data_IF_713520686091
#
_entry.id   IF_713520686091
#
_cell.length_a   1.000
_cell.length_b   1.000
_cell.length_c   1.000
_cell.angle_alpha   90.00
_cell.angle_beta   90.00
_cell.angle_gamma   90.00
#
_symmetry.space_group_name_H-M   'P 1'
#
loop_
_entity.id
_entity.type
_entity.pdbx_description
1 polymer ?
#
# COMPACT_ATOMS: atom_id res chain seq x y z
N UNK A 1 -27.47 3.39 3.58
CA UNK A 1 -27.71 3.53 2.04
C UNK A 1 -29.00 2.79 2.40
N UNK A 2 -29.88 3.63 1.62
CA UNK A 2 -31.35 3.05 0.79
C UNK A 2 -31.28 2.94 -1.12
N UNK A 3 -31.84 1.91 -1.52
CA UNK A 3 -31.70 1.80 -2.76
C UNK A 3 -32.66 2.11 -3.27
N UNK A 4 -33.24 2.06 -5.18
CA UNK A 4 -34.35 2.00 -5.12
C UNK A 4 -34.62 0.71 -5.76
N UNK A 5 -33.86 -1.00 -5.58
CA UNK A 5 -33.86 -2.07 -5.82
C UNK A 5 -34.31 -3.08 -3.99
N UNK A 6 -34.31 -1.97 -3.51
CA UNK A 6 -35.06 -2.12 -2.20
C UNK A 6 -34.15 -2.54 -1.01
N UNK A 7 -33.17 -2.40 -1.29
CA UNK A 7 -32.01 -2.40 -0.13
C UNK A 7 -32.15 -1.36 1.12
N UNK A 8 -32.28 -1.37 2.17
CA UNK A 8 -32.27 -0.60 3.41
C UNK A 8 -31.02 -1.09 4.11
N UNK A 9 -29.87 -0.12 4.35
CA UNK A 9 -29.31 -0.47 5.85
C UNK A 9 -28.08 0.91 6.26
N UNK A 10 -27.93 0.47 7.51
CA UNK A 10 -26.88 1.20 8.06
C UNK A 10 -25.74 0.55 8.77
N UNK A 11 -24.92 1.51 8.56
CA UNK A 11 -23.57 1.16 9.88
C UNK A 11 -22.90 2.24 10.25
N UNK A 12 -22.62 1.84 11.86
CA UNK A 12 -21.89 2.43 12.07
C UNK A 12 -19.88 2.26 12.19
N UNK A 13 -19.39 3.06 12.17
CA UNK A 13 -18.07 2.09 12.07
C UNK A 13 -17.22 3.64 12.75
N UNK A 14 -16.01 3.19 13.59
CA UNK A 14 -15.44 4.27 13.99
C UNK A 14 -13.61 4.34 13.62
N UNK A 15 -13.05 5.22 13.67
CA UNK A 15 -11.12 4.78 13.20
C UNK A 15 -10.75 5.80 13.79
N UNK A 16 -9.61 5.54 14.31
CA UNK A 16 -8.69 6.60 15.16
C UNK A 16 -7.00 6.52 14.48
N UNK A 17 -6.67 7.48 13.98
CA UNK A 17 -5.33 7.73 13.54
C UNK A 17 -4.69 8.65 14.50
N UNK A 18 -3.28 8.13 15.00
CA UNK A 18 -2.04 8.87 15.64
C UNK A 18 -1.15 8.79 14.42
N UNK A 19 -0.71 10.14 14.30
CA UNK A 19 0.13 10.47 13.56
C UNK A 19 1.56 11.37 14.05
N UNK A 20 2.63 11.00 13.70
CA UNK A 20 3.47 11.91 14.27
C UNK A 20 4.56 12.20 13.06
N UNK A 21 5.11 13.63 12.80
CA UNK A 21 6.23 14.09 11.86
C UNK A 21 6.80 14.55 12.79
N UNK A 22 7.72 14.11 13.27
CA UNK A 22 9.03 14.95 13.90
C UNK A 22 10.52 15.50 12.75
N UNK A 23 10.31 16.43 12.99
CA UNK A 23 11.45 17.03 11.71
C UNK A 23 12.50 18.44 12.48
N UNK A 24 13.45 18.31 12.04
CA UNK A 24 14.48 19.72 12.06
C UNK A 24 15.15 19.72 10.89
N UNK A 25 15.94 21.25 10.81
CA UNK A 25 17.20 21.19 9.95
C UNK A 25 17.70 20.03 9.28
N UNK A 26 17.23 19.54 7.93
CA UNK A 26 18.10 17.97 7.63
C UNK A 26 17.67 16.86 7.96
N UNK A 27 16.75 16.28 9.16
CA UNK A 27 16.26 15.23 9.63
C UNK A 27 14.64 15.09 9.79
N UNK A 28 13.97 13.95 9.93
CA UNK A 28 13.27 14.03 9.84
C UNK A 28 12.41 12.35 10.12
N UNK A 29 11.44 11.89 10.73
CA UNK A 29 10.88 10.95 10.86
C UNK A 29 8.96 11.17 11.08
N UNK A 30 9.02 9.85 10.51
CA UNK A 30 7.26 9.73 10.64
C UNK A 30 7.18 8.44 11.09
N UNK A 31 5.86 8.21 11.80
CA UNK A 31 5.06 7.15 11.89
C UNK A 31 3.94 7.52 12.10
N UNK A 32 3.05 6.07 11.70
CA UNK A 32 1.31 6.38 12.42
C UNK A 32 0.77 4.93 12.95
N UNK A 33 0.48 5.23 13.12
CA UNK A 33 -1.03 4.19 13.60
C UNK A 33 -2.46 4.60 13.59
N UNK A 34 -3.26 3.45 12.74
CA UNK A 34 -4.31 3.18 12.46
C UNK A 34 -5.33 2.17 13.31
N UNK A 35 -6.45 2.26 13.66
CA UNK A 35 -7.26 1.06 14.17
C UNK A 35 -8.49 1.67 14.25
N UNK A 36 -9.61 0.59 14.04
CA UNK A 36 -10.82 1.20 14.42
C UNK A 36 -11.49 1.60 15.90
N UNK A 37 -10.45 1.44 17.02
CA UNK A 37 -11.22 1.78 18.21
C UNK A 37 -9.77 2.43 18.71
N UNK A 38 -10.43 3.96 19.68
CA UNK A 38 -9.28 4.68 19.91
C UNK A 38 -8.15 4.25 21.10
N UNK A 39 -8.92 2.85 21.82
CA UNK A 39 -7.98 2.39 22.90
C UNK A 39 -7.18 1.50 22.01
N UNK A 40 -7.17 1.48 21.17
CA UNK A 40 -5.92 0.49 20.39
C UNK A 40 -4.62 1.21 19.13
N UNK A 41 -4.87 2.71 19.52
CA UNK A 41 -3.98 3.69 19.36
C UNK A 41 -2.79 4.00 20.51
N UNK A 42 -1.79 4.25 20.32
CA UNK A 42 -0.81 4.38 21.06
C UNK A 42 0.22 5.64 20.84
N UNK A 43 -0.63 6.84 20.91
CA UNK A 43 0.39 8.06 20.61
C UNK A 43 1.75 8.61 20.96
N UNK A 44 1.88 7.93 22.31
CA UNK A 44 3.67 7.87 22.63
C UNK A 44 4.09 6.98 22.00
N UNK A 45 3.75 5.62 21.29
CA UNK A 45 4.79 5.00 20.70
C UNK A 45 4.92 5.23 18.95
N UNK A 46 4.00 5.93 18.94
CA UNK A 46 3.84 6.45 17.22
C UNK A 46 5.08 8.08 17.51
N UNK A 47 4.88 8.40 18.40
CA UNK A 47 5.42 9.60 18.66
C UNK A 47 7.04 9.43 18.97
N UNK A 48 7.46 8.60 19.92
CA UNK A 48 8.87 7.67 20.24
C UNK A 48 9.31 7.46 18.83
N UNK A 49 8.61 6.78 17.58
CA UNK A 49 8.93 5.78 16.52
C UNK A 49 9.55 6.90 15.83
N UNK A 50 8.83 7.98 15.20
CA UNK A 50 8.76 9.27 14.49
C UNK A 50 10.17 9.93 14.75
N UNK A 51 10.53 10.24 16.59
CA UNK A 51 11.63 10.96 16.80
C UNK A 51 12.94 10.32 16.95
N UNK A 52 12.83 8.46 17.09
CA UNK A 52 13.48 7.89 16.86
C UNK A 52 14.34 7.89 15.31
N UNK A 53 13.37 7.62 14.00
CA UNK A 53 13.70 7.60 12.83
C UNK A 53 14.47 8.99 12.53
N UNK A 54 14.03 10.38 12.92
CA UNK A 54 14.25 11.74 13.37
C UNK A 54 15.77 11.49 13.46
N UNK A 55 16.05 10.81 14.20
CA UNK A 55 17.92 11.09 14.90
C UNK A 55 18.70 10.30 14.22
N UNK A 56 17.91 9.31 13.52
CA UNK A 56 18.82 8.60 12.85
C UNK A 56 18.88 9.06 11.28
N UNK A 57 17.77 10.02 10.78
CA UNK A 57 18.52 10.49 9.35
C UNK A 57 19.31 11.84 9.10
N UNK A 58 19.85 12.52 9.93
CA UNK A 58 20.46 13.52 10.14
C UNK A 58 21.96 12.95 9.91
N UNK A 59 22.16 14.13 8.89
CA UNK A 59 23.35 14.21 7.91
C UNK A 59 23.54 13.09 6.82
N UNK A 60 22.08 12.86 6.10
CA UNK A 60 22.12 11.95 5.15
C UNK A 60 22.80 12.35 4.22
N UNK A 61 23.42 10.85 3.62
CA UNK A 61 24.07 10.82 2.40
C UNK A 61 23.43 10.55 0.95
N UNK A 62 23.93 11.11 -0.12
CA UNK A 62 23.79 10.86 -1.36
C UNK A 62 23.62 9.37 -1.82
N UNK A 63 22.86 8.63 -2.58
CA UNK A 63 22.63 7.78 -3.22
C UNK A 63 23.04 7.87 -5.44
N UNK A 64 23.76 7.11 -5.73
CA UNK A 64 23.18 7.23 -6.91
C UNK A 64 21.84 6.73 -7.76
N UNK A 65 21.50 6.93 -8.54
CA UNK A 65 20.33 6.25 -9.68
C UNK A 65 20.93 4.97 -9.82
N UNK A 66 20.43 4.17 -9.97
CA UNK A 66 19.95 2.77 -10.13
C UNK A 66 19.45 1.96 -9.63
N UNK A 67 19.55 0.34 -10.16
CA UNK A 67 18.78 -0.75 -9.40
C UNK A 67 19.21 -1.08 -8.00
N UNK A 68 18.43 -1.45 -6.95
CA UNK A 68 19.02 -1.33 -5.42
C UNK A 68 18.32 -2.65 -5.06
N UNK A 69 18.35 -3.82 -4.25
CA UNK A 69 17.99 -4.57 -3.48
C UNK A 69 17.14 -3.18 -2.48
N UNK A 70 15.87 -3.59 -1.37
CA UNK A 70 15.40 -3.08 -1.03
C UNK A 70 14.77 -3.23 -0.11
N UNK A 71 14.11 -3.38 1.03
CA UNK A 71 13.47 -3.47 2.03
C UNK A 71 12.55 -2.27 2.16
N UNK A 72 11.33 -2.53 1.86
CA UNK A 72 10.47 -1.74 2.37
C UNK A 72 9.55 -1.87 3.77
N UNK A 73 9.32 -0.95 4.18
CA UNK A 73 8.23 -0.67 5.67
C UNK A 73 6.59 -1.12 5.10
N UNK A 74 6.12 -1.18 6.04
CA UNK A 74 4.83 -1.17 6.28
C UNK A 74 4.43 -0.21 5.78
N UNK A 75 4.46 0.84 6.05
CA UNK A 75 4.08 2.42 5.44
C UNK A 75 4.73 2.23 3.77
N UNK A 76 5.58 2.41 3.44
CA UNK A 76 5.98 2.59 1.99
C UNK A 76 5.18 1.76 1.06
N UNK A 77 5.05 -0.14 1.40
CA UNK A 77 4.55 -1.00 1.06
C UNK A 77 3.19 -0.68 0.54
N UNK A 78 2.50 0.10 1.67
CA UNK A 78 1.17 -0.14 2.12
C UNK A 78 0.47 1.03 0.73
N UNK A 79 1.16 2.48 0.99
CA UNK A 79 1.38 3.22 0.44
C UNK A 79 1.34 3.42 -1.64
N UNK A 80 2.71 2.08 -1.43
CA UNK A 80 2.91 1.95 -3.25
C UNK A 80 1.80 0.87 -3.70
N UNK A 81 1.05 -0.05 -2.79
CA UNK A 81 0.19 -0.91 -3.57
C UNK A 81 -0.97 -0.17 -3.60
N UNK A 82 -1.43 0.48 -2.54
CA UNK A 82 -3.06 1.50 -2.79
C UNK A 82 -2.80 2.25 -3.95
N UNK A 83 -1.84 2.92 -3.92
CA UNK A 83 -1.92 3.78 -5.72
C UNK A 83 -1.60 2.47 -7.10
N UNK A 84 -0.71 1.82 -7.07
CA UNK A 84 -1.15 0.34 -7.97
C UNK A 84 -2.21 -0.27 -7.65
N UNK A 85 -3.44 -0.95 -7.17
CA UNK A 85 -4.56 -1.01 -7.17
C UNK A 85 -5.16 -0.57 -7.67
N UNK A 86 -5.36 0.79 -7.26
CA UNK A 86 -6.53 2.19 -7.67
C UNK A 86 -6.88 1.28 -9.36
N UNK A 87 -5.92 0.88 -10.59
CA UNK A 87 -5.92 1.09 -11.47
C UNK A 87 -6.07 -0.43 -12.20
N UNK A 88 -5.06 -0.89 -11.32
CA UNK A 88 -4.41 -2.51 -11.56
C UNK A 88 -6.16 -3.66 -11.26
N UNK A 89 -6.36 -3.57 -9.98
CA UNK A 89 -7.36 -4.12 -9.31
C UNK A 89 -8.87 -3.73 -9.58
N UNK A 90 -8.86 -2.20 -10.23
CA UNK A 90 -10.64 -1.81 -10.89
C UNK A 90 -11.02 -2.46 -12.56
N UNK A 91 -12.23 -3.36 -11.68
CA UNK A 91 -13.25 -3.64 -12.98
C UNK A 91 -13.26 -2.73 -14.06
N UNK A 92 -13.62 -1.68 -13.45
CA UNK A 92 -13.86 -0.86 -14.78
C UNK A 92 -12.72 -0.69 -15.45
N UNK A 93 -11.28 -0.16 -14.62
CA UNK A 93 -9.94 0.11 -15.53
C UNK A 93 -9.98 -1.32 -16.43
N UNK A 94 -9.99 -2.51 -16.00
CA UNK A 94 -10.07 -3.81 -16.72
C UNK A 94 -11.21 -3.67 -18.24
N UNK A 95 -12.31 -3.17 -17.72
CA UNK A 95 -13.03 -3.29 -18.62
C UNK A 95 -12.53 -1.78 -20.21
N UNK A 96 -12.11 -1.28 -19.70
CA UNK A 96 -11.28 -0.26 -20.07
C UNK A 96 -9.91 -0.57 -21.15
N UNK A 97 -9.62 -1.65 -20.78
CA UNK A 97 -8.02 -1.95 -20.91
C UNK A 97 -6.95 -1.38 -20.32
N UNK A 98 -7.30 -0.38 -19.43
CA UNK A 98 -6.01 0.51 -18.71
C UNK A 98 -5.01 -0.07 -17.87
N UNK A 99 -6.06 -1.19 -17.16
CA UNK A 99 -5.59 -2.17 -15.87
C UNK A 99 -4.08 -2.72 -16.24
N UNK A 100 -3.08 -3.31 -15.65
CA UNK A 100 -2.37 -4.31 -15.58
C UNK A 100 -2.54 -5.21 -15.63
N UNK A 101 -4.02 -6.06 -15.40
CA UNK A 101 -4.69 -7.35 -15.24
C UNK A 101 -4.64 -7.28 -17.05
N UNK A 102 -5.12 -6.96 -17.93
CA UNK A 102 -5.92 -6.87 -18.97
C UNK A 102 -4.53 -7.92 -20.27
N UNK A 103 -5.49 -8.96 -20.24
CA UNK A 103 -4.22 -10.46 -20.90
C UNK A 103 -4.10 -10.71 -19.91
N UNK A 104 -3.86 -10.25 -18.59
CA UNK A 104 -2.79 -11.31 -17.73
C UNK A 104 -3.16 -12.25 -16.49
N UNK A 105 -4.84 -12.37 -16.57
CA UNK A 105 -5.42 -12.47 -15.89
C UNK A 105 -5.11 -14.37 -15.78
N UNK A 106 -5.29 -14.80 -14.71
CA UNK A 106 -4.41 -16.06 -14.69
C UNK A 106 -3.23 -16.59 -14.46
N UNK A 107 -2.41 -15.77 -14.89
CA UNK A 107 -0.81 -15.85 -15.12
C UNK A 107 0.03 -15.46 -13.97
N UNK A 108 0.92 -16.49 -13.41
CA UNK A 108 1.94 -15.78 -12.29
C UNK A 108 2.87 -14.93 -12.28
N UNK A 109 2.25 -13.33 -12.33
CA UNK A 109 3.51 -12.06 -12.37
C UNK A 109 4.22 -11.77 -11.03
N UNK A 110 3.99 -12.20 -9.83
CA UNK A 110 4.57 -11.82 -9.01
C UNK A 110 5.05 -13.48 -8.01
N UNK A 111 5.75 -12.54 -7.08
CA UNK A 111 6.52 -14.06 -6.06
C UNK A 111 5.86 -14.97 -5.86
N UNK A 112 5.55 -16.18 -5.71
CA UNK A 112 5.12 -17.41 -5.30
C UNK A 112 4.28 -16.70 -3.61
N UNK A 113 5.36 -16.32 -2.63
CA UNK A 113 5.22 -15.77 -1.55
C UNK A 113 4.25 -14.58 -1.89
N UNK A 114 3.98 -13.95 -2.80
CA UNK A 114 2.86 -12.61 -2.99
C UNK A 114 1.63 -13.19 -3.00
N UNK A 115 0.71 -12.71 -1.83
CA UNK A 115 -0.91 -12.97 -2.32
C UNK A 115 -1.30 -11.47 -1.45
N UNK A 116 -2.38 -11.32 -2.52
CA UNK A 116 -3.40 -9.65 -1.90
C UNK A 116 -4.63 -10.02 -2.09
N UNK A 117 -5.59 -9.49 -1.10
CA UNK A 117 -6.81 -9.58 -1.40
C UNK A 117 -7.31 -8.11 -1.03
N UNK A 118 -8.51 -7.93 -1.73
CA UNK A 118 -9.61 -7.16 -0.85
C UNK A 118 -10.56 -7.52 0.13
N UNK A 119 -10.03 -7.25 1.35
CA UNK A 119 -10.63 -7.88 2.41
C UNK A 119 -11.33 -6.54 3.51
N UNK A 120 -11.90 -6.49 3.18
CA UNK A 120 -13.08 -5.20 4.29
C UNK A 120 -14.18 -5.97 5.19
N UNK A 121 -13.41 -7.63 5.85
CA UNK A 121 -14.19 -7.83 6.70
C UNK A 121 -13.14 -8.47 7.82
N UNK A 122 -11.61 -8.60 7.22
CA UNK A 122 -11.10 -8.17 8.56
C UNK A 122 -10.93 -7.58 9.55
N UNK A 123 -10.79 -7.98 10.71
CA UNK A 123 -10.90 -6.97 12.00
C UNK A 123 -9.45 -6.36 12.06
N UNK A 124 -8.48 -6.75 11.88
CA UNK A 124 -7.46 -5.73 11.88
C UNK A 124 -7.12 -5.28 11.44
N UNK A 125 -8.42 -4.65 10.29
CA UNK A 125 -8.30 -3.46 9.24
C UNK A 125 -9.19 -2.67 9.39
N UNK A 126 -9.94 -1.91 9.11
CA UNK A 126 -11.03 -1.06 8.85
C UNK A 126 -12.39 -1.56 8.43
N UNK A 127 -13.26 -2.71 9.25
CA UNK A 127 -14.16 -3.45 8.54
C UNK A 127 -15.49 -2.67 7.68
N UNK A 128 -15.77 -3.08 6.88
CA UNK A 128 -16.99 -2.43 6.45
C UNK A 128 -18.17 -3.50 6.41
N UNK A 129 -19.47 -3.66 6.31
CA UNK A 129 -20.45 -4.77 6.07
C UNK A 129 -20.97 -4.37 4.38
N UNK A 130 -21.11 -3.61 4.01
CA UNK A 130 -21.87 -2.85 2.72
C UNK A 130 -20.82 -1.96 1.77
N UNK A 131 -21.01 -1.66 1.03
CA UNK A 131 -20.72 -0.68 -0.28
C UNK A 131 -21.37 0.30 -0.34
N UNK A 132 -21.77 1.25 -0.89
CA UNK A 132 -22.20 2.65 -1.14
C UNK A 132 -23.10 2.34 -2.17
N UNK A 133 -23.63 1.05 -2.63
CA UNK A 133 -24.76 0.51 -3.19
C UNK A 133 -25.17 -0.43 -2.86
N UNK A 134 -24.94 -0.33 -1.37
CA UNK A 134 -25.74 -1.69 -0.10
C UNK A 134 -25.49 -3.06 -0.95
N UNK A 135 -23.93 -3.15 -1.66
CA UNK A 135 -23.84 -5.24 -1.71
C UNK A 135 -23.00 -4.96 -0.56
N UNK A 136 -23.47 -6.14 -0.15
CA UNK A 136 -22.18 -6.80 1.28
C UNK A 136 -20.82 -6.82 0.76
N UNK A 137 -20.38 -6.21 1.48
CA UNK A 137 -18.54 -6.77 0.97
C UNK A 137 -18.59 -7.87 1.55
N UNK A 138 -17.11 -8.34 0.43
CA UNK A 138 -16.47 -9.59 0.59
C UNK A 138 -15.10 -10.07 0.74
N UNK A 139 -14.27 -10.52 0.72
CA UNK A 139 -13.09 -11.03 0.52
C UNK A 139 -12.73 -11.76 -0.43
N UNK A 140 -11.90 -10.22 -1.81
CA UNK A 140 -11.90 -10.98 -3.02
C UNK A 140 -10.26 -11.01 -3.22
N UNK A 141 -10.25 -12.22 -3.61
CA UNK A 141 -8.72 -12.46 -4.18
C UNK A 141 -8.49 -11.56 -4.53
N UNK A 142 -7.34 -10.65 -5.14
CA UNK A 142 -6.62 -10.29 -6.04
C UNK A 142 -5.57 -10.82 -6.97
N UNK A 143 -4.32 -11.67 -5.88
CA UNK A 143 -3.24 -12.60 -6.11
C UNK A 143 -3.36 -13.82 -5.27
N UNK A 144 -3.20 -14.87 -5.87
CA UNK A 144 -2.55 -15.67 -4.72
C UNK A 144 -1.60 -16.72 -5.40
N UNK A 145 -0.96 -16.57 -4.21
CA UNK A 145 0.75 -17.20 -4.86
C UNK A 145 1.64 -16.86 -5.96
N UNK A 146 1.26 -15.35 -5.83
CA UNK A 146 1.92 -14.68 -6.98
C UNK A 146 0.72 -14.66 -8.21
N UNK A 147 -0.12 -15.13 -8.69
CA UNK A 147 -0.84 -15.77 -10.06
C UNK A 147 -2.03 -15.11 -9.45
N UNK A 148 -2.18 -13.71 -10.64
CA UNK A 148 -3.41 -12.45 -10.88
C UNK A 148 -4.79 -13.55 -10.85
N UNK A 149 -5.98 -13.26 -9.82
CA UNK A 149 -6.94 -13.89 -9.87
C UNK A 149 -7.87 -13.10 -10.48
N UNK A 150 -8.19 -11.96 -10.12
CA UNK A 150 -9.35 -10.88 -10.00
C UNK A 150 -8.99 -9.07 -10.21
N UNK A 151 -10.49 -8.86 -10.39
CA UNK A 151 -10.39 -7.04 -9.90
C UNK A 151 -11.60 -7.57 -8.61
N UNK A 152 -11.83 -6.05 -8.24
CA UNK A 152 -13.22 -5.45 -7.23
C UNK A 152 -14.18 -5.09 -8.36
N UNK A 153 -15.38 -5.13 -8.26
CA UNK A 153 -16.61 -4.94 -9.45
C UNK A 153 -17.72 -4.12 -8.22
N UNK A 154 -18.21 -2.90 -9.01
CA UNK A 154 -19.28 -2.31 -8.26
C UNK A 154 -20.96 -2.91 -9.59
N UNK A 155 -21.41 -2.51 -9.06
CA UNK A 155 -23.00 -2.60 -9.96
C UNK A 155 -22.83 -2.42 -11.44
N UNK A 156 -22.33 -0.96 -11.76
CA UNK A 156 -22.33 -0.74 -12.74
C UNK A 156 -21.59 -1.23 -14.11
N UNK A 157 -20.15 -1.00 -13.33
CA UNK A 157 -18.73 -2.30 -14.13
C UNK A 157 -19.51 -3.61 -14.49
N UNK A 158 -20.01 -4.31 -13.48
CA UNK A 158 -20.62 -5.76 -13.63
C UNK A 158 -21.52 -5.89 -14.41
N UNK A 159 -22.75 -5.10 -14.15
CA UNK A 159 -23.75 -4.97 -15.59
C UNK A 159 -22.53 -5.18 -16.83
N UNK A 160 -22.09 -3.82 -17.25
CA UNK A 160 -21.16 -3.56 -17.90
C UNK A 160 -20.04 -4.94 -18.76
N UNK A 161 -19.73 -5.98 -17.61
CA UNK A 161 -19.23 -7.14 -18.02
C UNK A 161 -19.88 -8.15 -18.27
N UNK A 162 -21.29 -7.94 -18.75
CA UNK A 162 -21.78 -9.12 -18.42
C UNK A 162 -22.10 -10.17 -18.04
N UNK A 163 -22.73 -11.07 -18.63
CA UNK A 163 -22.49 -12.63 -17.96
C UNK A 163 -22.73 -12.67 -16.76
N UNK A 164 -22.24 -13.72 -16.09
CA UNK A 164 -22.55 -13.75 -14.59
C UNK A 164 -22.06 -13.19 -13.36
N UNK A 165 -21.30 -11.82 -13.85
CA UNK A 165 -20.68 -10.96 -13.41
C UNK A 165 -21.60 -10.09 -12.22
N UNK A 166 -20.76 -10.14 -10.90
CA UNK A 166 -22.04 -9.47 -10.05
C UNK A 166 -20.76 -8.62 -9.24
N UNK A 167 -21.05 -7.32 -8.70
CA UNK A 167 -20.79 -6.58 -7.75
C UNK A 167 -19.98 -7.51 -6.49
N UNK A 168 -18.84 -6.97 -6.06
CA UNK A 168 -18.21 -7.69 -5.03
C UNK A 168 -18.01 -6.61 -3.91
N UNK A 169 -19.27 -5.46 -4.09
CA UNK A 169 -19.35 -4.40 -2.59
C UNK A 169 -18.17 -3.75 -2.78
N UNK A 170 -17.71 -2.92 -3.91
CA UNK A 170 -16.87 -2.39 -3.64
C UNK A 170 -17.12 -0.64 -4.39
N UNK A 171 -18.20 -0.36 -4.64
CA UNK A 171 -18.78 0.89 -4.54
C UNK A 171 -18.10 2.10 -4.03
N UNK A 172 -17.45 3.06 -4.56
CA UNK A 172 -16.69 4.24 -3.99
C UNK A 172 -18.08 5.34 -3.58
N UNK A 173 -17.59 6.23 -2.55
CA UNK A 173 -18.82 6.95 -2.40
C UNK A 173 -19.15 7.67 -3.32
N UNK A 174 -20.12 8.55 -3.06
CA UNK A 174 -20.87 9.03 -4.44
C UNK A 174 -19.91 9.98 -5.32
N UNK A 175 -19.18 10.82 -4.40
CA UNK A 175 -18.36 11.99 -5.30
C UNK A 175 -17.04 11.25 -5.92
N UNK A 176 -16.99 9.83 -5.48
CA UNK A 176 -16.12 9.43 -6.83
C UNK A 176 -16.14 8.31 -7.28
N UNK A 177 -17.37 7.60 -7.59
CA UNK A 177 -18.21 6.92 -8.44
C UNK A 177 -17.57 7.59 -10.11
N UNK A 178 -16.80 8.18 -10.02
CA UNK A 178 -16.42 8.26 -11.44
C UNK A 178 -14.95 7.83 -11.85
N UNK A 179 -14.49 6.55 -10.57
CA UNK A 179 -13.19 5.86 -10.77
C UNK A 179 -13.58 4.55 -11.11
N UNK A 180 -14.90 4.59 -10.89
CA UNK A 180 -15.30 2.45 -10.56
C UNK A 180 -15.00 2.27 -9.42
N UNK A 181 -15.01 1.17 -9.42
CA UNK A 181 -15.11 0.16 -8.48
C UNK A 181 -13.37 0.45 -7.57
N UNK A 182 -13.38 0.53 -6.33
CA UNK A 182 -12.22 0.61 -5.27
C UNK A 182 -11.57 -0.56 -4.88
N UNK A 183 -10.46 -1.13 -4.73
CA UNK A 183 -9.97 -1.83 -3.46
C UNK A 183 -9.79 -1.10 -2.52
N UNK A 184 -10.26 -1.18 -1.54
CA UNK A 184 -10.36 -0.22 -0.22
C UNK A 184 -9.43 -0.51 1.10
N UNK A 185 -9.65 -2.02 1.11
CA UNK A 185 -8.97 -3.10 1.78
C UNK A 185 -7.73 -3.54 1.76
N UNK A 186 -7.16 -3.67 1.11
CA UNK A 186 -5.62 -4.24 0.76
C UNK A 186 -5.39 -4.79 1.50
N UNK A 187 -5.36 -6.17 1.82
CA UNK A 187 -4.68 -7.26 2.84
C UNK A 187 -3.24 -7.97 2.46
N UNK A 188 -2.08 -8.27 2.41
CA UNK A 188 -1.12 -8.57 2.56
C UNK A 188 -0.67 -10.26 2.82
N UNK A 189 -0.94 -10.78 2.57
CA UNK A 189 -0.45 -11.88 3.53
C UNK A 189 1.35 -11.76 4.31
N UNK A 190 1.46 -12.01 5.53
CA UNK A 190 2.66 -12.12 5.98
C UNK A 190 3.21 -13.50 5.67
N UNK A 191 4.63 -12.91 6.10
CA UNK A 191 5.33 -14.33 5.69
C UNK A 191 5.92 -14.78 6.65
N UNK A 192 7.34 -15.37 6.57
CA UNK A 192 8.40 -15.71 7.91
C UNK A 192 9.13 -15.04 8.64
N UNK A 193 9.33 -14.01 8.42
CA UNK A 193 10.52 -12.96 9.02
C UNK A 193 9.77 -12.66 10.05
N UNK A 194 10.58 -12.66 11.11
CA UNK A 194 9.94 -12.29 12.68
C UNK A 194 9.82 -10.46 12.73
N UNK A 195 11.12 -9.84 12.10
CA UNK A 195 11.38 -8.90 11.54
C UNK A 195 11.49 -8.01 10.86
N UNK A 196 12.01 -6.54 10.55
CA UNK A 196 12.46 -6.19 9.47
C UNK A 196 14.27 -5.94 9.57
N UNK A 197 14.65 -6.46 10.88
CA UNK A 197 16.15 -6.67 10.62
C UNK A 197 16.28 -8.00 9.44
N UNK A 198 15.52 -8.78 9.89
CA UNK A 198 15.81 -10.01 9.20
C UNK A 198 15.87 -10.05 7.90
N UNK A 199 14.55 -9.04 7.44
CA UNK A 199 14.72 -8.59 6.17
C UNK A 199 15.87 -8.07 5.25
N UNK A 200 16.56 -7.02 6.29
CA UNK A 200 17.58 -6.05 5.95
C UNK A 200 18.78 -7.25 6.28
N UNK A 201 18.83 -8.27 6.60
CA UNK A 201 19.85 -9.53 6.34
C UNK A 201 19.85 -10.29 5.30
N UNK A 202 18.66 -10.46 4.85
CA UNK A 202 18.37 -11.14 3.70
C UNK A 202 18.81 -10.57 2.58
N UNK A 203 18.38 -8.98 2.49
CA UNK A 203 18.63 -8.02 1.46
C UNK A 203 20.45 -8.25 1.43
N UNK A 204 21.06 -7.65 2.46
CA UNK A 204 22.61 -7.52 2.90
C UNK A 204 23.02 -6.58 2.23
N UNK A 205 23.10 -5.82 0.86
CA UNK A 205 23.48 -4.71 0.47
C UNK A 205 22.49 -3.98 -0.36
N UNK A 206 22.00 -2.85 0.00
CA UNK A 206 20.88 -2.22 -0.27
C UNK A 206 19.94 -1.12 0.11
N UNK A 207 19.05 -0.89 0.05
CA UNK A 207 18.26 0.47 0.99
C UNK A 207 17.01 -0.33 1.76
N UNK A 208 16.86 0.45 2.67
CA UNK A 208 15.76 0.56 3.68
C UNK A 208 14.74 1.72 3.33
N UNK A 209 13.70 1.69 3.01
CA UNK A 209 12.78 2.55 3.02
C UNK A 209 11.57 2.67 3.79
N UNK A 210 11.42 3.41 4.82
CA UNK A 210 10.14 3.49 5.35
C UNK A 210 8.62 3.65 5.36
N UNK A 211 9.12 5.46 4.26
CA UNK A 211 7.50 5.54 3.71
C UNK A 211 7.66 6.53 2.52
N UNK A 212 6.92 6.66 1.59
CA UNK A 212 7.13 6.88 0.31
C UNK A 212 5.84 8.36 0.34
N UNK A 213 6.40 9.43 -0.85
CA UNK A 213 5.59 10.43 -0.94
C UNK A 213 5.69 10.80 -2.12
N UNK A 214 4.33 11.62 -2.77
CA UNK A 214 3.98 12.09 -4.01
C UNK A 214 4.26 11.10 -4.86
N UNK A 215 3.41 9.86 -4.56
CA UNK A 215 2.99 8.86 -5.84
C UNK A 215 2.30 9.53 -6.78
N UNK A 216 3.26 8.99 -8.27
CA UNK A 216 1.67 9.37 -9.15
C UNK A 216 2.13 7.55 -10.35
N UNK A 217 1.01 7.80 -10.72
CA UNK A 217 1.03 6.10 -11.80
C UNK A 217 1.43 7.08 -13.30
N UNK A 218 2.22 6.74 -13.68
CA UNK A 218 2.64 6.91 -15.37
C UNK A 218 2.45 6.27 -15.80
N UNK A 219 1.88 4.42 -15.91
CA UNK A 219 1.82 3.70 -16.74
C UNK A 219 0.54 2.72 -16.20
N UNK A 220 -0.44 2.79 -16.30
CA UNK A 220 -1.09 2.06 -15.77
C UNK A 220 -0.93 0.54 -15.91
N UNK A 221 -0.96 0.60 -17.32
CA UNK A 221 -1.18 -0.64 -17.77
C UNK A 221 0.42 -1.65 -17.84
N UNK A 222 1.68 -0.90 -17.14
CA UNK A 222 2.87 -1.60 -16.95
C UNK A 222 2.69 -1.84 -15.56
N UNK A 223 1.88 -0.84 -14.65
CA UNK A 223 2.26 -0.64 -13.54
C UNK A 223 3.00 -0.24 -12.91
N UNK A 224 3.51 0.83 -13.87
CA UNK A 224 4.69 1.98 -13.45
C UNK A 224 4.11 2.97 -12.45
N UNK A 225 4.99 3.40 -11.37
CA UNK A 225 4.36 4.33 -10.34
C UNK A 225 5.77 5.04 -10.69
N UNK A 226 6.09 5.82 -10.15
CA UNK A 226 6.94 7.30 -9.73
C UNK A 226 6.53 8.05 -8.07
N UNK A 227 7.64 8.78 -7.68
CA UNK A 227 7.28 9.07 -5.69
C UNK A 227 8.89 9.34 -5.40
N UNK A 228 8.70 9.94 -4.58
CA UNK A 228 9.89 9.68 -3.53
C UNK A 228 9.94 9.04 -2.11
N UNK A 229 11.30 8.54 -1.75
CA UNK A 229 11.27 8.28 -0.43
C UNK A 229 11.48 9.43 0.44
N UNK A 230 10.63 9.10 1.63
CA UNK A 230 10.78 9.97 2.70
C UNK A 230 10.17 9.81 4.12
N UNK A 231 11.32 10.75 5.09
CA UNK A 231 11.10 10.95 6.60
C UNK A 231 12.13 9.54 7.13
N UNK A 232 12.86 8.96 6.15
CA UNK A 232 13.72 7.62 6.81
C UNK A 232 14.32 6.84 5.38
N UNK A 233 15.03 7.19 4.70
CA UNK A 233 15.70 6.41 4.08
C UNK A 233 17.35 5.77 4.45
N UNK A 234 17.36 4.78 4.43
CA UNK A 234 19.20 4.10 5.06
C UNK A 234 19.59 2.98 4.04
N UNK A 235 20.58 3.15 4.43
CA UNK A 235 21.66 2.49 3.81
C UNK A 235 21.65 1.04 4.17
N UNK A 236 21.84 -0.26 3.38
CA UNK A 236 21.83 -1.50 3.79
C UNK A 236 23.11 -2.31 3.43
N UNK A 237 23.94 -2.29 4.20
CA UNK A 237 25.35 -2.96 3.89
C UNK A 237 25.59 -3.76 4.99
N UNK A 238 26.05 -5.21 4.40
CA UNK A 238 26.58 -6.22 5.26
C UNK A 238 25.62 -6.79 6.04
N UNK A 239 24.16 -7.03 5.78
CA UNK A 239 22.99 -7.24 6.13
C UNK A 239 22.51 -6.18 7.64
N UNK A 240 22.75 -4.93 7.57
CA UNK A 240 22.73 -4.17 8.68
C UNK A 240 22.42 -2.91 8.32
N UNK A 241 21.37 -1.94 9.06
CA UNK A 241 21.47 -0.42 8.37
C UNK A 241 22.62 0.45 8.56
N UNK A 242 23.06 1.14 7.51
CA UNK A 242 24.29 1.60 7.82
C UNK A 242 23.63 3.42 7.81
N UNK A 243 24.37 4.09 7.02
CA UNK A 243 23.89 5.46 7.01
C UNK A 243 22.50 5.69 6.34
N UNK A 244 22.31 6.87 7.00
CA UNK A 244 21.18 7.11 6.36
C UNK A 244 21.46 8.25 4.67
N UNK A 245 20.31 8.36 3.95
CA UNK A 245 19.44 8.77 2.80
C UNK A 245 19.26 9.88 2.51
N UNK A 246 19.45 10.85 1.79
CA UNK A 246 18.79 11.72 1.50
C UNK A 246 17.31 11.20 1.24
N UNK A 247 16.02 12.52 0.58
CA UNK A 247 15.27 11.15 -0.28
C UNK A 247 15.33 11.01 -1.59
N UNK A 248 15.01 10.18 -2.23
CA UNK A 248 15.61 9.75 -3.60
C UNK A 248 14.03 9.28 -4.37
N UNK A 249 14.50 9.66 -5.36
CA UNK A 249 13.31 10.06 -6.46
C UNK A 249 13.42 8.15 -7.28
N UNK A 250 12.08 7.67 -7.32
CA UNK A 250 11.77 6.35 -7.51
C UNK A 250 11.02 6.42 -8.84
N UNK A 251 11.35 5.57 -9.53
CA UNK A 251 10.36 5.13 -11.10
C UNK A 251 10.56 3.52 -11.16
N UNK A 252 9.54 2.49 -10.42
CA UNK A 252 9.43 1.76 -10.37
C UNK A 252 8.09 1.12 -11.20
N UNK A 253 8.23 -0.05 -11.63
CA UNK A 253 7.30 -1.28 -11.85
C UNK A 253 7.10 -1.81 -10.74
N UNK A 254 5.89 -1.63 -10.55
CA UNK A 254 5.14 -2.64 -9.05
C UNK A 254 5.26 -3.90 -9.57
N UNK A 255 4.93 -5.07 -10.57
CA UNK A 255 5.38 -5.72 -10.82
C UNK A 255 7.19 -6.56 -11.04
N UNK A 256 7.49 -5.76 -11.23
CA UNK A 256 9.35 -5.84 -11.24
C UNK A 256 9.40 -6.05 -9.89
N UNK A 257 9.18 -5.31 -8.36
CA UNK A 257 8.85 -4.89 -7.38
C UNK A 257 8.56 -6.36 -6.40
N UNK A 258 7.43 -6.69 -7.12
CA UNK A 258 6.93 -8.04 -6.35
C UNK A 258 7.50 -9.76 -7.54
N UNK A 259 8.31 -9.54 -8.15
CA UNK A 259 8.72 -10.65 -8.94
C UNK A 259 9.60 -11.58 -8.27
N UNK A 260 10.25 -10.86 -7.68
CA UNK A 260 10.97 -11.71 -6.68
C UNK A 260 11.28 -10.89 -5.04
N UNK A 261 10.82 -11.78 -4.10
CA UNK A 261 10.94 -11.74 -2.86
C UNK A 261 11.49 -12.34 -2.22
N UNK A 262 12.53 -12.05 -1.59
CA UNK A 262 13.24 -12.64 -1.19
C UNK A 262 12.51 -13.08 0.94
N UNK A 263 11.84 -12.09 1.24
CA UNK A 263 11.25 -12.56 2.71
C UNK A 263 10.01 -10.90 2.82
N UNK A 264 8.76 -11.53 3.59
CA UNK A 264 7.76 -10.36 4.19
C UNK A 264 8.25 -10.97 6.04
N UNK A 265 7.66 -9.83 6.56
CA UNK A 265 7.45 -10.09 7.98
C UNK A 265 6.27 -11.23 8.18
N UNK A 266 6.55 -11.98 9.31
CA UNK A 266 5.18 -12.11 9.76
C UNK A 266 4.18 -11.10 10.46
N UNK A 267 4.26 -10.47 10.98
CA UNK A 267 3.52 -9.05 11.32
C UNK A 267 3.17 -8.56 10.16
N UNK A 268 1.19 -8.12 10.19
CA UNK A 268 1.14 -7.18 9.22
C UNK A 268 0.46 -5.88 9.93
N UNK A 269 1.19 -4.59 9.57
CA UNK A 269 0.62 -3.14 10.01
C UNK A 269 -0.52 -2.66 9.56
N UNK A 270 -1.43 -2.03 9.72
CA UNK A 270 -2.57 -1.38 8.93
C UNK A 270 -1.94 -0.09 8.62
N UNK A 271 -1.85 -0.09 7.84
CA UNK A 271 -0.68 1.59 7.02
C UNK A 271 -1.36 2.23 6.47
N UNK A 272 -2.12 3.36 6.40
CA UNK A 272 -2.57 4.53 6.07
C UNK A 272 -3.74 5.46 6.36
N UNK A 273 -3.73 6.74 4.95
CA UNK A 273 -4.37 7.04 5.58
C UNK A 273 -5.80 7.54 5.40
N UNK A 274 -6.43 7.82 6.26
CA UNK A 274 -8.20 8.21 6.19
C UNK A 274 -8.88 8.87 5.89
N UNK A 275 -8.40 9.20 4.40
CA UNK A 275 -8.81 10.47 4.10
C UNK A 275 -8.35 10.51 2.53
N UNK A 276 -9.42 11.02 1.76
CA UNK A 276 -9.75 11.42 0.58
C UNK A 276 -9.53 13.64 0.66
N UNK A 277 -9.34 13.90 -0.60
CA UNK A 277 -8.93 15.15 -0.07
C UNK A 277 -9.94 16.24 0.06
N UNK A 278 -11.29 16.10 -0.30
CA UNK A 278 -13.01 16.74 0.32
C UNK A 278 -13.55 15.64 1.11
N UNK A 279 -13.19 14.53 1.54
CA UNK A 279 -14.16 13.44 2.25
C UNK A 279 -13.19 12.79 3.11
N UNK A 280 -13.40 12.76 4.26
CA UNK A 280 -12.93 11.46 5.33
C UNK A 280 -13.70 10.28 5.14
N UNK A 281 -12.81 9.18 4.14
CA UNK A 281 -13.03 7.83 4.48
C UNK A 281 -12.16 6.76 4.64
N UNK A 282 -12.81 6.29 5.85
CA UNK A 282 -11.07 5.27 6.50
C UNK A 282 -11.29 3.74 5.59
N UNK A 283 -10.10 3.92 4.86
CA UNK A 283 -9.35 3.03 4.07
C UNK A 283 -8.10 2.70 4.92
N UNK A 284 -7.52 1.54 4.38
CA UNK A 284 -5.96 1.42 4.55
C UNK A 284 -5.36 0.03 4.64
N UNK A 285 -4.42 -0.12 4.11
CA UNK A 285 -3.81 -1.50 3.51
C UNK A 285 -3.04 -2.26 4.84
N UNK A 286 -3.52 -3.40 5.32
CA UNK A 286 -2.82 -4.53 6.03
C UNK A 286 -1.92 -4.97 5.17
N UNK A 287 -0.50 -4.78 5.55
CA UNK A 287 0.71 -5.32 5.10
C UNK A 287 1.65 -5.47 5.54
N UNK A 288 2.39 -6.55 5.59
CA UNK A 288 3.78 -6.82 6.37
C UNK A 288 4.76 -5.62 5.95
N UNK A 289 6.05 -5.93 6.21
CA UNK A 289 7.44 -5.55 5.74
C UNK A 289 7.61 -6.34 4.20
N UNK A 290 8.39 -5.82 3.42
CA UNK A 290 8.72 -6.61 2.13
C UNK A 290 10.56 -6.65 1.79
N UNK A 291 11.66 -7.60 1.92
CA UNK A 291 12.21 -7.67 0.81
C UNK A 291 11.62 -7.92 -0.77
N UNK A 292 13.12 -6.80 -1.78
CA UNK A 292 12.34 -6.82 -2.79
C UNK A 292 13.78 -6.94 -3.36
N UNK A 293 14.19 -7.94 -4.58
CA UNK A 293 15.33 -8.32 -5.44
C UNK A 293 15.31 -6.47 -6.00
N UNK A 294 13.91 -5.63 -6.53
CA UNK A 294 14.67 -4.34 -7.56
C UNK A 294 13.65 -3.34 -6.82
N UNK A 295 14.36 -2.13 -6.69
CA UNK A 295 13.78 -0.89 -6.64
C UNK A 295 14.70 -0.15 -7.26
N UNK A 296 13.83 0.82 -8.02
CA UNK A 296 14.47 1.53 -9.12
C UNK A 296 14.70 2.69 -8.97
N UNK A 297 15.34 3.52 -8.75
CA UNK A 297 16.37 5.08 -8.13
C UNK A 297 16.39 5.43 -9.25
N UNK A 298 15.90 6.46 -9.33
CA UNK A 298 16.16 7.04 -10.87
C UNK A 298 16.49 9.05 -10.65
N UNK A 299 16.55 9.38 -9.04
CA UNK A 299 17.04 10.52 -9.00
C UNK A 299 17.70 10.98 -7.60
N UNK A 300 17.88 11.71 -7.20
CA UNK A 300 18.44 12.61 -5.60
C UNK A 300 17.24 13.82 -5.92
N UNK A 301 16.30 13.40 -4.34
CA UNK A 301 15.44 14.68 -3.75
C UNK A 301 16.58 15.39 -2.84
N UNK A 302 15.86 16.39 -2.26
CA UNK A 302 16.01 16.82 -1.41
C UNK A 302 16.69 15.91 0.19
N UNK A 303 17.33 16.92 1.01
CA UNK A 303 17.29 16.29 2.45
C UNK A 303 16.26 15.92 3.10
N UNK A 304 15.89 15.08 4.02
CA UNK A 304 15.19 15.05 5.43
C UNK A 304 15.22 16.16 6.02
N UNK A 305 13.53 16.52 6.53
CA UNK A 305 13.12 17.28 6.62
C UNK A 305 12.43 18.59 6.01
N UNK A 306 12.52 19.61 6.87
CA UNK A 306 12.07 21.07 6.10
C UNK A 306 12.65 21.97 5.19
#
# INVERSE_FOLDING_TARGET
VATSGGFSGEQTSTDAVALALAATDGASGYAEQTAWAVRDVDPGAVAREAVEIARRTANAGELAPGSYRAVLGPYALGELLQYFAFDTFSGLALLEERSYLSGKLGERRFDEKVSIADDALDPRGLPKRFDFEGVPKQRVPLVEDGVLRGAVWDLPSAARAGGSRQSTGNAPPPAERRWGPLPFAISVAGGEAESVDELVELVDDGIYVTRLHYLGIVEPRQGILTGMTRDGTFRIRNGKLAEPLVNLRFTVAVPDVLADVPGLTRETTLANEAAFYDERYAYGALVPAIATARFDVTGIGGPPGI
#
